data_IF_816968740827
#
_entry.id   IF_816968740827
#
_cell.length_a   1.000
_cell.length_b   1.000
_cell.length_c   1.000
_cell.angle_alpha   90.00
_cell.angle_beta   90.00
_cell.angle_gamma   90.00
#
_symmetry.space_group_name_H-M   'P 1'
#
loop_
_entity.id
_entity.type
_entity.pdbx_description
1 polymer ?
2 non-polymer ?
3 water ?
#
# COMPACT_ATOMS: atom_id res chain seq x y z
N UNK A 1 -8.25 -8.13 2.04
CA UNK A 1 -7.65 -9.00 0.99
C UNK A 1 -6.17 -8.72 0.88
N UNK A 2 -5.43 -9.67 0.30
CA UNK A 2 -4.05 -9.41 -0.07
C UNK A 2 -4.02 -8.52 -1.30
N UNK A 3 -3.41 -7.35 -1.16
CA UNK A 3 -3.08 -6.54 -2.32
C UNK A 3 -1.85 -7.10 -3.01
N UNK A 4 -0.85 -7.51 -2.22
CA UNK A 4 0.43 -7.99 -2.73
C UNK A 4 0.68 -9.41 -2.22
N UNK A 5 0.51 -10.39 -3.11
CA UNK A 5 0.75 -11.77 -2.73
C UNK A 5 2.23 -12.06 -2.54
N UNK A 6 3.10 -11.41 -3.32
CA UNK A 6 4.53 -11.69 -3.23
C UNK A 6 5.08 -11.35 -1.85
N UNK A 7 4.57 -10.30 -1.22
CA UNK A 7 5.04 -9.88 0.09
C UNK A 7 4.02 -10.11 1.20
N UNK A 8 2.83 -10.59 0.86
CA UNK A 8 1.79 -10.80 1.85
C UNK A 8 1.35 -9.51 2.52
N UNK A 9 1.01 -8.49 1.72
CA UNK A 9 0.55 -7.20 2.22
C UNK A 9 -0.94 -7.09 1.93
N UNK A 10 -1.72 -6.79 2.96
CA UNK A 10 -3.17 -6.66 2.82
C UNK A 10 -3.55 -5.20 2.61
N UNK A 11 -4.79 -5.00 2.18
CA UNK A 11 -5.30 -3.64 2.05
C UNK A 11 -5.29 -2.93 3.40
N UNK A 12 -5.65 -3.65 4.47
CA UNK A 12 -5.63 -3.05 5.80
C UNK A 12 -4.23 -2.64 6.22
N UNK A 13 -3.21 -3.39 5.80
CA UNK A 13 -1.84 -3.04 6.17
C UNK A 13 -1.36 -1.79 5.45
N UNK A 14 -1.84 -1.56 4.22
CA UNK A 14 -1.52 -0.33 3.52
C UNK A 14 -2.19 0.85 4.21
N UNK A 15 -3.48 0.71 4.54
CA UNK A 15 -4.17 1.78 5.26
C UNK A 15 -3.48 2.08 6.58
N UNK A 16 -3.09 1.04 7.32
CA UNK A 16 -2.46 1.26 8.61
C UNK A 16 -1.10 1.94 8.45
N UNK A 17 -0.36 1.60 7.39
CA UNK A 17 0.89 2.29 7.10
C UNK A 17 0.66 3.78 6.91
N UNK A 18 -0.43 4.15 6.24
CA UNK A 18 -0.75 5.57 6.06
C UNK A 18 -1.15 6.19 7.39
N UNK A 19 -2.05 5.53 8.13
CA UNK A 19 -2.45 6.06 9.43
C UNK A 19 -1.24 6.25 10.32
N UNK A 20 -0.24 5.39 10.19
CA UNK A 20 0.93 5.41 11.06
C UNK A 20 2.02 6.35 10.57
N UNK A 21 1.87 6.97 9.40
CA UNK A 21 2.81 8.00 8.99
C UNK A 21 3.02 8.22 7.51
N UNK A 22 2.81 7.19 6.69
CA UNK A 22 3.10 7.31 5.27
C UNK A 22 2.09 8.22 4.58
N UNK A 23 2.54 8.89 3.52
CA UNK A 23 1.68 9.76 2.74
C UNK A 23 1.66 9.43 1.26
N UNK A 24 2.43 8.43 0.83
CA UNK A 24 2.63 8.16 -0.58
C UNK A 24 2.82 6.67 -0.80
N UNK A 25 2.56 6.23 -2.03
CA UNK A 25 2.85 4.84 -2.38
C UNK A 25 4.33 4.53 -2.17
N UNK A 26 5.20 5.48 -2.49
CA UNK A 26 6.63 5.24 -2.35
C UNK A 26 6.99 4.94 -0.90
N UNK A 27 6.43 5.69 0.05
CA UNK A 27 6.71 5.44 1.46
C UNK A 27 6.09 4.12 1.92
N UNK A 28 4.86 3.84 1.50
CA UNK A 28 4.24 2.57 1.86
C UNK A 28 5.06 1.42 1.31
N UNK A 29 5.59 1.59 0.11
CA UNK A 29 6.42 0.55 -0.49
C UNK A 29 7.65 0.28 0.37
N UNK A 30 8.34 1.33 0.81
CA UNK A 30 9.52 1.13 1.65
C UNK A 30 9.14 0.60 3.02
N UNK A 31 7.97 0.97 3.54
CA UNK A 31 7.58 0.56 4.89
C UNK A 31 7.04 -0.86 4.94
N UNK A 32 6.38 -1.33 3.88
CA UNK A 32 5.73 -2.64 3.88
C UNK A 32 6.30 -3.63 2.88
N UNK A 33 7.05 -3.17 1.88
CA UNK A 33 7.50 -4.04 0.81
C UNK A 33 6.51 -4.24 -0.31
N UNK A 34 5.30 -3.69 -0.20
CA UNK A 34 4.31 -3.85 -1.25
C UNK A 34 4.91 -3.39 -2.57
N UNK A 35 4.74 -4.20 -3.61
CA UNK A 35 5.13 -3.81 -4.95
C UNK A 35 6.62 -3.86 -5.23
N UNK A 36 7.42 -4.47 -4.36
CA UNK A 36 8.87 -4.49 -4.55
C UNK A 36 9.36 -5.71 -5.30
N UNK A 37 8.51 -6.70 -5.54
CA UNK A 37 8.90 -7.89 -6.28
C UNK A 37 8.46 -7.76 -7.73
N UNK A 38 7.41 -8.50 -8.13
CA UNK A 38 6.97 -8.43 -9.52
C UNK A 38 6.39 -7.06 -9.86
N UNK A 39 5.85 -6.34 -8.87
CA UNK A 39 5.32 -5.01 -9.09
C UNK A 39 3.93 -4.94 -9.67
N UNK A 40 3.29 -6.08 -9.96
CA UNK A 40 1.98 -6.07 -10.62
C UNK A 40 0.89 -5.47 -9.74
N UNK A 41 1.07 -5.47 -8.42
CA UNK A 41 0.07 -4.96 -7.49
C UNK A 41 0.15 -3.46 -7.28
N UNK A 42 1.06 -2.77 -7.97
CA UNK A 42 1.30 -1.37 -7.67
C UNK A 42 0.05 -0.52 -7.90
N UNK A 43 -0.63 -0.72 -9.03
CA UNK A 43 -1.81 0.08 -9.31
C UNK A 43 -2.87 -0.12 -8.23
N UNK A 44 -3.09 -1.37 -7.82
CA UNK A 44 -4.05 -1.64 -6.76
C UNK A 44 -3.62 -1.00 -5.45
N UNK A 45 -2.33 -1.10 -5.13
CA UNK A 45 -1.83 -0.50 -3.90
C UNK A 45 -1.97 1.02 -3.93
N UNK A 46 -1.67 1.63 -5.07
CA UNK A 46 -1.85 3.07 -5.21
C UNK A 46 -3.32 3.46 -5.06
N UNK A 47 -4.24 2.61 -5.52
CA UNK A 47 -5.66 2.88 -5.33
C UNK A 47 -6.01 2.89 -3.85
N UNK A 48 -5.48 1.93 -3.08
CA UNK A 48 -5.74 1.90 -1.64
C UNK A 48 -5.18 3.15 -0.98
N UNK A 49 -3.97 3.57 -1.37
CA UNK A 49 -3.38 4.78 -0.82
C UNK A 49 -4.26 5.99 -1.12
N UNK A 50 -4.63 6.16 -2.39
CA UNK A 50 -5.46 7.29 -2.78
C UNK A 50 -6.79 7.29 -2.04
N UNK A 51 -7.43 6.13 -1.92
CA UNK A 51 -8.70 6.05 -1.20
C UNK A 51 -8.51 6.42 0.27
N UNK A 52 -7.43 5.94 0.89
CA UNK A 52 -7.22 6.21 2.31
C UNK A 52 -6.98 7.70 2.55
N UNK A 53 -6.13 8.32 1.74
CA UNK A 53 -5.87 9.75 1.90
C UNK A 53 -7.14 10.57 1.68
N UNK A 54 -7.94 10.21 0.67
CA UNK A 54 -9.18 10.93 0.41
C UNK A 54 -10.14 10.82 1.58
N UNK A 55 -10.07 9.73 2.34
CA UNK A 55 -10.96 9.52 3.47
C UNK A 55 -10.50 10.24 4.73
N UNK A 56 -9.30 10.81 4.71
CA UNK A 56 -8.83 11.63 5.82
C UNK A 56 -9.18 13.10 5.56
X LIG B 1 4.14 -9.11 -6.95
X LIG B 1 3.00 -7.33 -5.18
X LIG B 1 5.05 -7.39 -5.92
X LIG B 1 2.08 -9.02 -6.20
#
# INVERSE_FOLDING_TARGET
MYVCLCQGVTDNQIRDAIYEGCCSYEEVREATGVGTQCGKCASLAKQVVRETLNDL
FES FE1 FE2 S1 S2
#
